data_IF_053877004946
#
_entry.id   IF_053877004946
#
_cell.length_a   1.000
_cell.length_b   1.000
_cell.length_c   1.000
_cell.angle_alpha   90.00
_cell.angle_beta   90.00
_cell.angle_gamma   90.00
#
_symmetry.space_group_name_H-M   'P 1'
#
loop_
_entity.id
_entity.type
_entity.pdbx_description
1 polymer ?
#
# COMPACT_ATOMS: atom_id res chain seq x y z
N UNK A 1 -13.57 11.92 23.08
CA UNK A 1 -14.76 11.32 22.14
C UNK A 1 -13.95 10.37 21.06
N UNK A 2 -13.97 9.57 20.88
CA UNK A 2 -13.28 8.40 19.76
C UNK A 2 -14.92 8.99 18.56
N UNK A 3 -14.20 10.11 17.82
CA UNK A 3 -15.39 10.08 16.25
C UNK A 3 -15.28 8.51 15.60
N UNK A 4 -16.70 7.70 15.40
CA UNK A 4 -16.51 6.61 14.78
C UNK A 4 -16.79 7.36 13.06
N UNK A 5 -15.58 7.02 12.15
CA UNK A 5 -15.70 7.10 11.10
C UNK A 5 -16.51 6.18 10.31
N UNK A 6 -17.11 6.48 8.72
CA UNK A 6 -17.06 6.00 7.84
C UNK A 6 -16.32 6.05 6.72
N UNK A 7 -15.60 4.43 6.44
CA UNK A 7 -14.70 4.40 5.30
C UNK A 7 -15.22 3.83 4.37
N UNK A 8 -15.18 3.97 2.87
CA UNK A 8 -15.97 3.30 1.95
C UNK A 8 -14.50 2.88 1.30
N UNK A 9 -14.49 1.86 0.81
CA UNK A 9 -13.44 1.29 -0.56
C UNK A 9 -14.07 0.68 -1.23
N UNK A 10 -14.09 1.37 -2.98
CA UNK A 10 -14.42 1.00 -3.91
C UNK A 10 -13.18 0.25 -5.06
N UNK A 11 -13.70 -0.58 -5.41
CA UNK A 11 -12.77 -1.14 -6.56
C UNK A 11 -13.74 -1.08 -7.64
N UNK A 12 -12.61 -0.51 -8.85
CA UNK A 12 -13.36 -0.58 -10.27
C UNK A 12 -12.06 -1.11 -11.11
N UNK A 13 -13.02 -2.38 -11.75
CA UNK A 13 -12.24 -3.05 -13.10
C UNK A 13 -12.51 -2.32 -14.31
N UNK A 14 -11.35 -1.98 -14.68
CA UNK A 14 -11.64 -1.52 -16.23
C UNK A 14 -10.65 -2.37 -17.15
N UNK A 15 -11.38 -2.52 -18.62
CA UNK A 15 -10.72 -3.53 -19.98
C UNK A 15 -10.65 -2.40 -20.85
N UNK A 16 -9.39 -2.42 -21.15
CA UNK A 16 -9.02 -1.62 -22.45
C UNK A 16 -9.05 -2.80 -23.62
N UNK A 17 -9.71 -2.14 -24.76
CA UNK A 17 -9.77 -3.07 -25.93
C UNK A 17 -8.45 -2.36 -26.45
N UNK A 18 -8.39 -3.35 -28.10
CA UNK A 18 -6.97 -3.13 -29.24
C UNK A 18 -7.28 -1.36 -29.22
N UNK A 19 -8.75 -0.88 -29.26
CA UNK A 19 -8.73 0.73 -30.05
C UNK A 19 -8.83 1.52 -28.82
N UNK A 20 -7.81 1.51 -27.37
CA UNK A 20 -7.79 2.08 -26.21
C UNK A 20 -9.01 2.77 -25.40
N UNK A 21 -10.46 1.60 -25.84
CA UNK A 21 -11.78 2.38 -25.56
C UNK A 21 -11.55 1.76 -24.03
N UNK A 22 -11.76 2.56 -22.95
CA UNK A 22 -11.64 1.92 -21.51
C UNK A 22 -13.59 1.88 -21.43
N UNK A 23 -13.60 0.50 -20.55
CA UNK A 23 -14.73 -0.33 -20.13
C UNK A 23 -14.71 -0.50 -19.16
N UNK A 24 -15.71 0.54 -18.10
CA UNK A 24 -15.77 -0.77 -16.65
C UNK A 24 -16.71 -1.80 -16.62
N UNK A 25 -16.07 -2.85 -16.52
CA UNK A 25 -16.58 -4.28 -16.51
C UNK A 25 -17.27 -4.61 -15.00
N UNK A 26 -16.55 -4.27 -14.20
CA UNK A 26 -17.16 -4.63 -12.20
C UNK A 26 -16.96 -3.66 -11.66
N UNK A 27 -17.56 -3.34 -10.36
CA UNK A 27 -17.15 -2.58 -9.35
C UNK A 27 -17.70 -3.31 -8.29
N UNK A 28 -17.17 -2.98 -6.98
CA UNK A 28 -17.50 -3.66 -5.70
C UNK A 28 -17.44 -2.53 -4.60
N UNK A 29 -18.17 -2.57 -3.49
CA UNK A 29 -18.07 -1.30 -2.92
C UNK A 29 -17.81 -1.91 -0.90
N UNK A 30 -17.35 -2.03 0.24
CA UNK A 30 -16.91 -1.81 0.70
C UNK A 30 -17.15 -1.14 1.89
N UNK A 31 -18.05 -0.79 2.78
CA UNK A 31 -17.86 0.03 4.19
C UNK A 31 -17.62 -0.58 4.95
N UNK A 32 -17.13 0.46 6.10
CA UNK A 32 -16.33 -0.02 7.22
C UNK A 32 -16.67 0.94 8.29
N UNK A 33 -16.88 0.83 9.72
CA UNK A 33 -17.13 1.92 10.39
C UNK A 33 -15.90 1.94 11.07
N UNK A 34 -14.81 2.75 11.04
CA UNK A 34 -13.58 2.78 12.04
C UNK A 34 -13.53 3.93 12.64
N UNK A 35 -12.41 3.20 13.58
CA UNK A 35 -11.73 4.18 14.85
C UNK A 35 -10.80 4.63 14.78
N UNK A 36 -10.05 5.80 15.12
CA UNK A 36 -8.89 6.42 15.02
C UNK A 36 -8.09 5.69 13.48
N UNK A 37 -8.74 6.37 11.99
CA UNK A 37 -7.93 5.50 10.86
C UNK A 37 -6.47 6.62 11.03
N UNK A 38 -5.59 5.65 10.91
CA UNK A 38 -4.26 6.54 10.60
C UNK A 38 -3.80 6.23 9.03
N UNK A 39 -3.20 6.94 8.95
CA UNK A 39 -2.04 7.65 7.50
C UNK A 39 -0.68 7.61 7.44
N UNK A 40 0.31 6.66 7.66
CA UNK A 40 1.70 6.43 7.73
C UNK A 40 2.28 6.83 6.31
N UNK A 41 3.82 7.13 6.80
CA UNK A 41 4.64 7.45 5.11
C UNK A 41 5.55 7.39 5.82
N UNK A 42 6.34 6.58 5.05
CA UNK A 42 8.22 6.09 4.85
C UNK A 42 8.76 5.79 3.94
N UNK A 43 9.95 7.31 3.60
CA UNK A 43 10.74 6.92 2.31
C UNK A 43 11.32 5.46 2.67
N UNK A 44 11.92 4.64 2.02
CA UNK A 44 13.16 3.26 2.21
C UNK A 44 13.62 3.35 0.39
N UNK A 45 14.49 2.87 0.59
CA UNK A 45 15.63 2.45 -0.04
C UNK A 45 16.49 1.07 -0.04
N UNK A 46 16.78 0.28 -0.93
CA UNK A 46 17.45 -0.94 -1.17
C UNK A 46 18.31 -1.44 0.24
N UNK A 47 18.92 -0.30 0.35
CA UNK A 47 20.28 0.11 1.39
C UNK A 47 19.82 0.13 2.75
N UNK A 48 18.45 0.47 3.16
CA UNK A 48 17.46 0.19 4.20
C UNK A 48 17.10 -0.88 5.17
N UNK A 49 17.30 -1.78 4.17
CA UNK A 49 17.13 -3.73 4.52
C UNK A 49 15.61 -3.53 4.86
N UNK A 50 15.11 -4.36 5.87
CA UNK A 50 13.69 -4.22 6.40
C UNK A 50 13.86 -2.99 7.06
N UNK A 51 13.10 -2.37 6.57
CA UNK A 51 12.36 -1.06 7.78
C UNK A 51 11.18 -1.70 8.19
N UNK A 52 10.83 -1.03 10.01
CA UNK A 52 9.56 -1.11 10.34
C UNK A 52 9.19 0.29 10.07
N UNK A 53 7.65 -0.13 9.68
CA UNK A 53 6.41 0.48 10.16
C UNK A 53 6.01 0.36 11.43
N UNK A 54 5.73 2.36 12.04
CA UNK A 54 5.56 1.67 13.41
C UNK A 54 3.53 1.99 13.52
N UNK A 55 3.18 0.76 13.63
CA UNK A 55 1.92 0.39 13.82
C UNK A 55 1.21 0.51 15.21
N UNK A 56 0.32 1.84 15.23
CA UNK A 56 -0.12 2.29 16.57
C UNK A 56 -0.75 0.62 17.27
N UNK A 57 -0.28 0.78 18.26
CA UNK A 57 -0.59 -0.56 19.44
C UNK A 57 -2.73 0.18 20.21
N UNK A 58 -2.87 -0.84 20.19
CA UNK A 58 -4.56 -1.19 21.04
C UNK A 58 -5.58 -0.22 20.16
N UNK A 59 -5.87 0.02 19.18
CA UNK A 59 -6.50 -0.03 17.99
C UNK A 59 -6.97 -1.27 17.05
N UNK A 60 -8.09 -1.71 17.24
CA UNK A 60 -8.36 -2.91 15.80
C UNK A 60 -8.63 -2.36 14.56
N UNK A 61 -7.66 -2.35 13.47
CA UNK A 61 -8.09 -1.65 11.97
C UNK A 61 -8.79 -3.08 11.77
N UNK A 62 -10.10 -2.70 10.37
CA UNK A 62 -10.94 -3.64 9.98
C UNK A 62 -9.97 -3.80 8.42
N UNK A 63 -9.06 -2.41 7.67
CA UNK A 63 -8.60 -3.26 6.51
C UNK A 63 -6.89 -1.90 6.60
N UNK A 64 -6.86 -2.62 6.07
CA UNK A 64 -5.19 -2.11 4.93
C UNK A 64 -4.48 -1.89 3.93
N UNK A 65 -4.57 -0.80 3.56
CA UNK A 65 -4.40 0.02 2.06
C UNK A 65 -2.59 0.00 1.96
N UNK A 66 -1.75 -0.71 1.35
CA UNK A 66 -0.25 -0.11 0.91
C UNK A 66 -0.18 -0.06 -0.13
N UNK A 67 0.29 0.72 -0.40
CA UNK A 67 0.74 1.80 -1.72
C UNK A 67 2.28 2.10 -1.76
N UNK A 68 2.96 1.66 -2.72
CA UNK A 68 4.42 2.01 -2.65
C UNK A 68 4.61 2.68 -4.12
N UNK A 69 5.29 3.77 -3.95
CA UNK A 69 5.52 4.89 -5.18
C UNK A 69 7.22 5.43 -5.04
N UNK A 70 7.76 5.40 -6.66
CA UNK A 70 8.60 6.01 -6.33
C UNK A 70 8.56 7.56 -5.94
N UNK A 71 9.46 8.02 -5.48
CA UNK A 71 9.79 9.55 -5.32
C UNK A 71 10.37 10.28 -6.53
N UNK A 72 11.61 9.85 -7.32
CA UNK A 72 11.83 10.77 -8.39
C UNK A 72 11.93 9.63 -9.59
N UNK A 73 11.95 10.61 -10.64
CA UNK A 73 12.25 10.03 -12.17
C UNK A 73 13.75 9.27 -11.75
N UNK A 74 13.76 7.75 -12.75
CA UNK A 74 14.85 7.38 -12.85
C UNK A 74 15.23 7.11 -14.51
N UNK A 75 15.96 7.82 -15.21
CA UNK A 75 15.97 7.41 -16.32
C UNK A 75 16.66 6.04 -17.21
N UNK A 76 17.23 6.10 -15.99
CA UNK A 76 18.39 4.43 -16.22
C UNK A 76 17.64 3.53 -16.93
N UNK A 77 16.13 3.10 -15.73
CA UNK A 77 15.33 1.90 -15.81
C UNK A 77 13.93 2.43 -15.89
N UNK A 78 13.65 3.61 -16.54
CA UNK A 78 12.58 4.35 -17.19
C UNK A 78 11.22 4.34 -16.28
N UNK A 79 11.28 4.95 -14.96
CA UNK A 79 10.28 5.29 -13.99
C UNK A 79 9.84 6.63 -13.91
N UNK A 80 8.85 6.90 -14.02
CA UNK A 80 8.87 8.26 -13.44
C UNK A 80 8.15 8.10 -12.24
N UNK A 81 8.44 9.61 -11.42
CA UNK A 81 7.95 9.99 -10.21
C UNK A 81 6.20 9.65 -10.11
N UNK A 82 6.33 9.09 -8.68
CA UNK A 82 4.26 8.34 -8.80
C UNK A 82 4.04 7.04 -8.98
N UNK A 83 5.29 6.46 -10.24
CA UNK A 83 5.24 5.23 -10.81
C UNK A 83 5.09 4.15 -9.60
N UNK A 84 3.88 2.75 -9.81
CA UNK A 84 3.89 2.27 -8.82
C UNK A 84 4.98 1.52 -8.83
N UNK A 85 6.01 0.97 -7.42
CA UNK A 85 7.65 0.88 -7.08
C UNK A 85 7.07 -0.21 -5.95
N UNK A 86 7.90 -1.49 -6.73
CA UNK A 86 8.25 -3.35 -6.22
C UNK A 86 8.72 -2.55 -4.46
N UNK A 87 7.66 -3.78 -3.93
CA UNK A 87 7.83 -3.77 -2.20
C UNK A 87 7.90 -5.56 -2.00
N UNK A 88 8.58 -5.34 -0.81
CA UNK A 88 8.46 -6.33 -0.16
C UNK A 88 7.72 -6.63 1.21
N UNK A 89 6.43 -7.25 2.03
CA UNK A 89 6.10 -6.93 2.81
C UNK A 89 6.37 -8.06 4.04
N UNK A 90 6.58 -8.09 5.16
CA UNK A 90 6.48 -8.95 6.37
C UNK A 90 5.06 -8.31 7.38
N UNK A 91 4.13 -9.33 7.77
CA UNK A 91 3.07 -8.84 8.42
C UNK A 91 2.95 -9.56 9.54
N UNK A 92 2.61 -9.03 10.68
CA UNK A 92 2.15 -9.55 12.13
C UNK A 92 3.02 -10.33 12.54
N UNK A 93 4.50 -10.17 12.52
CA UNK A 93 5.47 -11.07 12.97
C UNK A 93 5.94 -11.92 12.01
N UNK A 94 5.22 -12.14 11.32
CA UNK A 94 6.18 -13.10 10.18
C UNK A 94 7.22 -12.87 9.70
N UNK A 95 8.01 -14.35 9.57
CA UNK A 95 8.85 -14.36 8.36
C UNK A 95 8.85 -14.28 7.27
N UNK A 96 7.60 -14.58 6.67
CA UNK A 96 7.08 -14.85 5.45
C UNK A 96 7.00 -13.46 4.69
N UNK A 97 7.78 -13.73 3.12
CA UNK A 97 7.86 -12.62 2.32
C UNK A 97 6.18 -12.41 1.88
N UNK A 98 6.31 -11.36 2.09
CA UNK A 98 4.86 -11.20 0.47
C UNK A 98 5.58 -9.93 -0.73
N UNK A 99 5.55 -10.38 -1.54
CA UNK A 99 6.13 -9.72 -2.95
C UNK A 99 5.31 -8.71 -3.28
N UNK A 100 5.24 -7.71 -3.43
CA UNK A 100 4.33 -6.84 -4.10
C UNK A 100 4.81 -5.99 -5.26
N UNK A 101 5.04 -6.45 -6.67
CA UNK A 101 5.94 -6.46 -7.41
C UNK A 101 4.99 -4.61 -8.05
N UNK A 102 3.50 -4.64 -8.18
CA UNK A 102 3.04 -3.28 -8.83
C UNK A 102 3.00 -2.58 -7.27
N UNK A 103 3.76 -2.96 -6.00
CA UNK A 103 4.00 -1.74 -4.75
C UNK A 103 2.08 -1.77 -4.01
N UNK A 104 1.13 -2.34 -4.64
CA UNK A 104 -0.04 -2.32 -3.85
C UNK A 104 -0.56 -3.55 -3.23
N UNK A 105 -1.27 -3.30 -2.08
CA UNK A 105 -2.17 -4.13 -1.33
C UNK A 105 -3.32 -4.22 -1.08
N UNK A 106 -4.23 -4.25 -0.84
CA UNK A 106 -5.20 -4.35 0.01
C UNK A 106 -5.89 -5.92 0.94
N UNK A 107 -5.82 -5.46 1.98
CA UNK A 107 -6.88 -6.66 1.99
C UNK A 107 -7.45 -6.54 3.74
N UNK A 108 -8.78 -7.11 3.46
CA UNK A 108 -9.73 -7.63 5.32
C UNK A 108 -8.96 -7.63 6.46
N UNK A 109 -9.27 -7.07 7.01
CA UNK A 109 -8.35 -7.40 8.71
C UNK A 109 -7.26 -6.56 9.48
N UNK A 110 -6.86 -6.96 10.56
CA UNK A 110 -6.05 -6.31 11.29
C UNK A 110 -4.83 -6.57 10.93
N UNK A 111 -3.87 -5.16 11.40
CA UNK A 111 -2.36 -5.12 11.44
C UNK A 111 -1.50 -4.75 12.78
N UNK A 112 -0.75 -5.83 13.45
CA UNK A 112 0.01 -5.61 14.40
C UNK A 112 1.13 -4.88 14.35
N UNK A 113 1.72 -5.45 12.88
CA UNK A 113 3.26 -5.05 12.84
C UNK A 113 3.65 -5.06 11.55
N UNK A 114 4.17 -4.22 10.93
CA UNK A 114 4.64 -4.09 9.55
C UNK A 114 6.19 -4.16 9.31
N UNK A 115 6.65 -4.59 8.63
CA UNK A 115 7.64 -4.63 7.98
C UNK A 115 8.06 -4.55 6.24
N UNK A 116 8.67 -3.53 6.13
CA UNK A 116 8.45 -2.87 4.39
C UNK A 116 10.50 -3.22 4.22
N UNK A 117 10.43 -3.62 2.81
CA UNK A 117 11.74 -3.60 2.57
C UNK A 117 11.63 -3.57 0.78
N UNK A 118 12.76 -2.71 0.04
CA UNK A 118 12.54 -2.73 -1.25
C UNK A 118 13.48 -3.46 -1.82
N UNK A 119 13.46 -4.21 -3.47
CA UNK A 119 14.42 -4.18 -4.06
C UNK A 119 15.51 -3.82 -5.23
N UNK A 120 15.04 -2.04 -4.76
CA UNK A 120 15.12 -1.31 -5.79
C UNK A 120 16.26 -0.66 -5.07
N UNK A 121 17.36 -0.33 -5.92
CA UNK A 121 18.40 0.12 -4.88
C UNK A 121 18.84 1.83 -5.52
N UNK A 122 18.51 2.11 -7.06
CA UNK A 122 18.73 3.36 -7.75
C UNK A 122 18.47 4.37 -6.95
N UNK A 123 16.94 4.51 -6.35
CA UNK A 123 16.15 5.41 -5.87
C UNK A 123 15.37 4.93 -4.46
N UNK A 124 14.78 5.85 -4.06
CA UNK A 124 13.99 6.01 -2.71
C UNK A 124 12.75 5.87 -3.31
N UNK A 125 11.76 4.98 -2.47
CA UNK A 125 10.70 4.45 -2.21
C UNK A 125 9.48 5.09 -1.23
N UNK A 126 8.69 5.88 -1.57
CA UNK A 126 7.73 6.17 -0.89
C UNK A 126 6.71 4.79 -0.38
N UNK A 127 6.58 4.38 0.48
CA UNK A 127 5.51 3.38 1.37
C UNK A 127 4.59 4.63 1.74
N UNK A 128 2.98 4.59 1.46
CA UNK A 128 1.84 4.93 2.72
C UNK A 128 1.75 3.33 2.65
N UNK A 129 0.89 3.55 4.07
CA UNK A 129 0.05 2.49 4.78
C UNK A 129 -1.21 3.29 5.44
N UNK A 130 -2.38 2.81 4.77
CA UNK A 130 -3.54 3.47 5.59
C UNK A 130 -4.39 2.28 6.10
N UNK A 131 -4.93 2.47 7.57
CA UNK A 131 -5.18 1.48 8.40
C UNK A 131 -6.55 2.08 8.82
N UNK A 132 -7.81 1.12 8.72
CA UNK A 132 -9.22 1.82 9.03
C UNK A 132 -9.47 0.55 10.04
#
# INVERSE_FOLDING_TARGET
MNSMEIHRIFFQLFQRNGVSIEREVEDFEIEHQVQQPQKLTKAIRQTDNLVQIPIPSGITFKYVLILATYLTDDTAVGVRRGDPAPIVIRTNGSNQNHILPQGFITWSGGLNSLRVATPYDTNQILVEVYLG
#
